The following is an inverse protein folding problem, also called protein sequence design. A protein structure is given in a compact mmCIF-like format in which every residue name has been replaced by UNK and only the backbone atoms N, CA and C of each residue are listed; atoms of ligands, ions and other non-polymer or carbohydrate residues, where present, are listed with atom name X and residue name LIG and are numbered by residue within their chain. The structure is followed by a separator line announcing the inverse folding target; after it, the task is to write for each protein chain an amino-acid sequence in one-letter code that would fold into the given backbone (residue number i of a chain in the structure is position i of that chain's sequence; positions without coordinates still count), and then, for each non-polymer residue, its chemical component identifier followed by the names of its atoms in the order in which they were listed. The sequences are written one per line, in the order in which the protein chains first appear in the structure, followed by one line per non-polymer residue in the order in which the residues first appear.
data_IF_727152772861
#
_entry.id   IF_727152772861
#
_cell.length_a   1.000
_cell.length_b   1.000
_cell.length_c   1.000
_cell.angle_alpha   90.00
_cell.angle_beta   90.00
_cell.angle_gamma   90.00
#
_symmetry.space_group_name_H-M   'P 1'
#
loop_
_entity.id
_entity.type
_entity.pdbx_description
1 polymer ?
#
# COMPACT_ATOMS: atom_id res chain seq x y z
N UNK A 1 11.27 44.82 -64.44
CA UNK A 1 11.05 43.45 -63.09
C UNK A 1 12.35 42.90 -62.17
N UNK A 2 12.64 43.31 -61.42
CA UNK A 2 13.55 42.92 -60.76
C UNK A 2 13.42 41.43 -59.63
N UNK A 3 13.81 40.65 -59.62
CA UNK A 3 13.95 39.72 -58.58
C UNK A 3 15.48 39.54 -58.13
N UNK A 4 15.53 39.86 -56.53
CA UNK A 4 16.36 40.06 -55.96
C UNK A 4 16.92 38.62 -55.03
N UNK A 5 17.58 37.34 -55.30
CA UNK A 5 18.12 36.10 -54.69
C UNK A 5 18.65 36.44 -53.30
N UNK A 6 17.95 36.91 -52.42
CA UNK A 6 18.43 36.86 -50.97
C UNK A 6 18.70 35.10 -50.16
N UNK A 7 20.01 35.21 -50.31
CA UNK A 7 20.39 33.61 -48.76
C UNK A 7 20.59 33.85 -48.03
N UNK A 8 19.10 32.99 -47.08
CA UNK A 8 19.67 33.02 -46.18
C UNK A 8 20.46 32.49 -45.01
N UNK A 9 21.24 33.13 -44.22
CA UNK A 9 22.67 32.37 -43.81
C UNK A 9 21.89 31.10 -42.68
N UNK A 10 22.69 30.09 -42.84
CA UNK A 10 22.40 28.55 -42.03
C UNK A 10 22.59 29.11 -41.18
N UNK A 11 21.69 28.76 -40.33
CA UNK A 11 21.62 28.66 -38.56
C UNK A 11 22.75 27.44 -37.93
N UNK A 12 23.62 28.03 -37.52
CA UNK A 12 24.84 27.33 -36.45
C UNK A 12 23.96 26.55 -35.31
N UNK A 13 24.23 24.98 -35.52
CA UNK A 13 23.46 24.43 -34.38
C UNK A 13 24.12 24.80 -33.51
N UNK A 14 23.23 25.06 -32.50
CA UNK A 14 23.02 25.35 -30.88
C UNK A 14 23.48 23.86 -30.37
N UNK A 15 25.24 24.03 -29.69
CA UNK A 15 25.78 22.89 -28.90
C UNK A 15 25.04 22.58 -27.73
N UNK A 16 24.51 21.19 -27.94
CA UNK A 16 23.35 21.02 -26.51
C UNK A 16 24.40 20.78 -25.13
N UNK A 17 24.09 21.50 -24.23
CA UNK A 17 24.67 21.65 -23.28
C UNK A 17 24.28 19.92 -22.95
N UNK A 18 24.76 19.38 -22.04
CA UNK A 18 24.75 17.57 -21.73
C UNK A 18 24.78 18.01 -20.36
N UNK A 19 22.85 17.67 -20.24
CA UNK A 19 22.16 17.58 -18.93
C UNK A 19 22.74 16.51 -18.22
N UNK A 20 24.31 16.38 -17.18
CA UNK A 20 24.80 15.40 -16.36
C UNK A 20 23.89 15.32 -15.05
N UNK A 21 23.16 14.53 -15.39
CA UNK A 21 22.23 13.95 -13.92
C UNK A 21 22.75 13.57 -13.29
N UNK A 22 23.35 14.64 -12.39
CA UNK A 22 24.56 14.15 -10.90
C UNK A 22 23.44 13.73 -10.04
N UNK A 23 22.08 13.51 -9.64
CA UNK A 23 21.27 12.79 -9.23
C UNK A 23 21.59 11.21 -9.44
N UNK A 24 22.15 10.47 -10.33
CA UNK A 24 22.05 9.36 -10.48
C UNK A 24 23.62 9.03 -10.09
N UNK A 25 23.65 7.94 -9.28
CA UNK A 25 24.86 6.93 -9.40
C UNK A 25 25.22 5.95 -10.54
N UNK A 26 26.15 7.06 -11.55
CA UNK A 26 26.48 6.43 -12.53
C UNK A 26 27.77 5.42 -12.24
N UNK A 27 27.99 4.13 -12.84
CA UNK A 27 28.92 3.61 -12.79
C UNK A 27 29.73 2.94 -14.26
N UNK A 28 30.67 3.54 -14.22
CA UNK A 28 31.55 3.01 -15.85
C UNK A 28 31.20 1.95 -16.21
N UNK A 29 31.36 1.94 -17.74
CA UNK A 29 30.75 0.32 -18.16
C UNK A 29 31.94 0.58 -19.70
N UNK A 30 32.02 -0.13 -20.40
CA UNK A 30 32.63 -0.37 -21.98
C UNK A 30 32.72 0.81 -22.89
N UNK A 31 33.39 1.27 -23.42
CA UNK A 31 33.72 2.05 -24.26
C UNK A 31 33.02 3.91 -24.05
N UNK A 32 33.25 3.85 -22.78
CA UNK A 32 33.06 5.19 -21.80
C UNK A 32 31.46 5.57 -21.79
N UNK A 33 30.83 4.19 -21.83
CA UNK A 33 28.58 4.32 -21.76
C UNK A 33 29.55 4.36 -19.76
N UNK A 34 28.24 4.85 -19.19
CA UNK A 34 27.88 4.29 -18.02
C UNK A 34 26.24 3.88 -17.44
N UNK A 35 26.69 2.78 -16.89
CA UNK A 35 24.96 2.25 -16.12
C UNK A 35 24.63 2.98 -14.61
N UNK A 36 23.39 3.10 -14.40
CA UNK A 36 23.11 3.41 -13.05
C UNK A 36 21.46 2.96 -13.56
N UNK A 37 21.10 3.22 -11.88
CA UNK A 37 19.54 2.57 -11.81
C UNK A 37 18.73 4.15 -11.08
N UNK A 38 17.95 3.97 -11.76
CA UNK A 38 16.28 5.23 -11.66
C UNK A 38 15.49 4.90 -11.38
N UNK A 39 14.41 4.96 -10.22
CA UNK A 39 13.39 4.37 -9.81
C UNK A 39 12.87 2.90 -10.42
N UNK A 40 14.12 1.94 -10.03
CA UNK A 40 14.40 0.37 -9.99
C UNK A 40 14.70 0.40 -11.29
N UNK A 41 15.31 0.91 -12.05
CA UNK A 41 15.19 0.35 -13.51
C UNK A 41 16.53 0.97 -13.91
N UNK A 42 17.19 -0.19 -14.99
CA UNK A 42 18.31 0.43 -15.54
C UNK A 42 18.46 1.55 -16.76
N UNK A 43 19.40 2.17 -16.22
CA UNK A 43 19.27 3.10 -17.66
C UNK A 43 20.61 3.28 -17.64
N UNK A 44 21.17 4.34 -19.09
CA UNK A 44 22.35 3.84 -19.57
C UNK A 44 22.94 5.69 -20.13
N UNK A 45 24.08 6.28 -20.09
CA UNK A 45 24.38 7.48 -20.82
C UNK A 45 25.77 6.46 -21.03
N UNK A 46 25.89 8.03 -22.35
CA UNK A 46 26.74 8.22 -23.61
C UNK A 46 28.26 8.15 -23.15
N UNK A 47 28.98 8.24 -23.70
CA UNK A 47 30.54 8.80 -23.67
C UNK A 47 29.99 10.81 -23.39
N UNK A 48 29.52 11.50 -24.04
CA UNK A 48 29.16 13.12 -24.07
C UNK A 48 28.01 13.20 -22.69
N UNK A 49 28.05 11.94 -21.71
CA UNK A 49 27.18 12.57 -20.28
C UNK A 49 25.72 12.28 -20.68
N UNK A 50 25.40 12.35 -21.94
CA UNK A 50 23.81 12.24 -22.14
C UNK A 50 22.82 10.58 -21.66
N UNK A 51 21.84 10.94 -20.67
CA UNK A 51 20.85 9.43 -20.54
C UNK A 51 20.47 9.48 -21.50
N UNK A 52 20.56 7.79 -22.10
CA UNK A 52 19.89 6.92 -23.19
C UNK A 52 18.50 6.80 -23.16
N UNK A 53 17.59 7.19 -24.20
CA UNK A 53 16.15 6.53 -23.88
C UNK A 53 16.15 4.99 -23.81
N UNK A 54 16.91 3.84 -23.99
CA UNK A 54 16.78 2.75 -23.59
C UNK A 54 19.07 2.51 -23.27
N UNK A 55 18.54 1.15 -22.93
CA UNK A 55 19.81 0.42 -22.62
C UNK A 55 20.52 -0.04 -23.58
N UNK A 56 21.72 0.30 -24.81
CA UNK A 56 21.78 -0.53 -25.65
C UNK A 56 22.29 -2.21 -25.19
N UNK A 57 21.84 -2.99 -26.41
CA UNK A 57 22.32 -4.39 -26.17
C UNK A 57 23.21 -5.03 -25.71
N UNK A 58 24.75 -4.45 -26.17
CA UNK A 58 25.77 -4.90 -26.21
C UNK A 58 26.06 -4.14 -24.28
N UNK A 59 25.77 -3.10 -23.83
CA UNK A 59 25.73 -2.97 -22.31
C UNK A 59 24.81 -3.74 -21.62
N UNK A 60 23.35 -4.01 -21.77
CA UNK A 60 22.58 -4.90 -21.33
C UNK A 60 23.21 -6.27 -20.80
N UNK A 61 23.97 -6.97 -21.66
CA UNK A 61 24.27 -8.15 -21.83
C UNK A 61 25.87 -8.26 -20.40
N UNK A 62 26.63 -6.91 -20.21
CA UNK A 62 27.46 -7.00 -19.65
C UNK A 62 27.32 -7.64 -18.24
N UNK A 63 28.08 -8.07 -17.27
CA UNK A 63 28.30 -8.31 -16.01
C UNK A 63 27.77 -7.44 -14.63
N UNK A 64 28.26 -6.07 -15.77
CA UNK A 64 27.31 -4.89 -14.27
C UNK A 64 25.94 -4.91 -14.60
N UNK A 65 25.77 -5.13 -15.99
CA UNK A 65 24.28 -4.93 -16.00
C UNK A 65 23.81 -5.92 -15.47
N UNK A 66 24.29 -7.09 -15.16
CA UNK A 66 23.21 -8.47 -15.03
C UNK A 66 23.16 -8.22 -13.33
N UNK A 67 24.30 -7.63 -12.93
CA UNK A 67 24.26 -7.06 -11.20
C UNK A 67 23.61 -5.97 -10.51
N UNK A 68 23.32 -5.04 -11.86
CA UNK A 68 22.27 -3.75 -11.48
C UNK A 68 21.22 -4.04 -11.91
N UNK A 69 20.47 -5.09 -12.96
CA UNK A 69 19.46 -6.04 -12.65
C UNK A 69 18.64 -6.34 -11.45
N UNK A 70 19.89 -7.70 -11.35
CA UNK A 70 19.63 -8.19 -9.55
C UNK A 70 19.70 -7.13 -8.66
N UNK A 71 20.56 -6.27 -8.39
CA UNK A 71 19.86 -5.33 -7.49
C UNK A 71 18.80 -4.32 -7.79
N UNK A 72 17.75 -4.34 -8.49
CA UNK A 72 17.02 -3.57 -9.30
C UNK A 72 15.60 -4.86 -8.72
N UNK A 73 16.06 -5.84 -9.09
CA UNK A 73 15.17 -6.96 -8.15
C UNK A 73 14.86 -6.93 -7.01
N UNK A 74 16.10 -6.83 -6.29
CA UNK A 74 15.85 -6.90 -4.43
C UNK A 74 15.24 -5.85 -4.09
N UNK A 75 15.73 -4.45 -4.26
CA UNK A 75 15.41 -3.43 -4.19
C UNK A 75 13.67 -3.63 -4.28
N UNK A 76 13.40 -4.42 -5.26
CA UNK A 76 12.06 -3.74 -5.93
C UNK A 76 10.88 -5.05 -4.45
N UNK A 77 11.79 -6.43 -3.86
CA UNK A 77 11.42 -7.28 -2.91
C UNK A 77 11.49 -6.34 -1.67
N UNK A 78 12.63 -5.81 -1.71
CA UNK A 78 12.70 -4.97 -0.22
C UNK A 78 11.32 -3.73 0.00
N UNK A 79 11.18 -3.12 -0.79
CA UNK A 79 10.33 -1.87 -1.08
C UNK A 79 9.08 -2.76 -0.78
N UNK A 80 8.29 -4.24 -1.21
CA UNK A 80 7.43 -5.29 -0.49
C UNK A 80 7.66 -5.16 0.76
N UNK A 81 8.25 -5.46 1.46
CA UNK A 81 9.03 -6.41 2.83
C UNK A 81 8.25 -5.23 3.50
N UNK A 82 9.10 -3.65 3.12
CA UNK A 82 9.07 -2.30 3.87
C UNK A 82 7.63 -2.19 4.33
N UNK A 83 6.71 -2.36 2.52
CA UNK A 83 4.87 -2.15 2.85
C UNK A 83 4.70 -3.05 4.08
N UNK A 84 4.05 -4.50 3.72
CA UNK A 84 3.70 -5.58 4.66
C UNK A 84 4.41 -5.35 5.75
N UNK A 85 5.66 -4.60 6.31
CA UNK A 85 6.14 -4.70 7.69
C UNK A 85 5.50 -3.55 8.12
N UNK A 86 5.19 -2.02 7.52
CA UNK A 86 4.46 -1.25 8.40
C UNK A 86 2.77 -1.82 8.22
N UNK A 87 2.10 -2.38 7.62
CA UNK A 87 0.93 -2.90 7.06
C UNK A 87 0.65 -3.68 8.35
N UNK A 88 1.51 -4.46 8.62
CA UNK A 88 1.82 -5.14 9.76
C UNK A 88 2.00 -4.41 11.06
N UNK A 89 2.29 -3.49 11.81
CA UNK A 89 2.61 -2.67 12.46
C UNK A 89 1.45 -2.13 12.83
N UNK A 90 -0.13 -1.48 11.44
CA UNK A 90 -1.19 -0.95 11.89
C UNK A 90 -2.14 -2.51 11.92
N UNK A 91 -2.09 -2.82 11.46
CA UNK A 91 -3.18 -4.14 11.42
C UNK A 91 -3.03 -4.96 12.74
N UNK A 92 -2.17 -4.74 13.22
CA UNK A 92 -1.42 -5.46 14.53
C UNK A 92 -1.89 -4.55 15.92
N UNK A 93 -1.75 -3.37 15.48
CA UNK A 93 -1.25 -2.09 16.33
C UNK A 93 -0.34 -2.12 17.58
N UNK A 94 0.93 -2.55 16.90
CA UNK A 94 2.22 -3.13 17.50
C UNK A 94 2.87 -1.46 17.44
N UNK A 95 2.67 -1.23 19.14
CA UNK A 95 3.99 -0.33 19.62
C UNK A 95 5.43 0.19 18.45
N UNK A 96 5.39 0.90 17.91
CA UNK A 96 6.78 0.79 16.87
C UNK A 96 7.77 1.87 17.91
N UNK A 97 8.85 0.93 18.22
CA UNK A 97 10.26 1.93 19.08
C UNK A 97 10.46 2.99 18.24
N UNK A 98 11.00 3.93 19.08
CA UNK A 98 11.52 5.38 18.39
C UNK A 98 13.13 4.91 17.76
N UNK A 99 13.74 3.81 18.40
CA UNK A 99 14.68 3.82 17.82
C UNK A 99 14.98 2.48 16.52
N UNK A 100 13.99 1.38 16.21
CA UNK A 100 13.28 1.11 14.74
C UNK A 100 13.33 2.13 13.73
N UNK A 101 11.83 2.85 14.19
CA UNK A 101 11.76 4.26 13.27
C UNK A 101 13.07 4.66 12.67
N UNK A 102 14.35 5.24 13.54
CA UNK A 102 15.27 6.08 14.04
C UNK A 102 16.60 5.21 12.74
N UNK A 103 16.37 3.84 13.11
CA UNK A 103 17.24 2.82 12.23
C UNK A 103 16.51 2.79 10.51
N UNK A 104 15.69 2.93 10.45
CA UNK A 104 14.87 2.55 9.16
C UNK A 104 14.72 3.69 8.31
N UNK A 105 14.68 5.07 9.04
CA UNK A 105 14.24 6.59 7.91
C UNK A 105 15.51 6.40 6.97
N UNK A 106 16.87 6.48 7.36
CA UNK A 106 17.82 6.65 6.27
C UNK A 106 17.45 6.05 5.24
N UNK A 107 16.57 4.92 4.82
CA UNK A 107 16.46 4.19 3.72
C UNK A 107 15.07 4.85 3.36
N UNK A 108 15.05 4.94 1.55
CA UNK A 108 14.43 6.13 1.11
C UNK A 108 12.96 4.94 1.21
N UNK A 109 12.65 3.87 1.01
CA UNK A 109 11.72 3.22 1.05
C UNK A 109 10.95 3.19 1.93
N UNK A 110 11.26 2.65 3.14
CA UNK A 110 10.56 3.06 4.90
C UNK A 110 10.15 4.44 4.48
N UNK A 111 11.15 5.19 4.77
CA UNK A 111 10.97 6.96 4.67
C UNK A 111 9.46 7.52 3.89
N UNK A 112 9.55 6.92 2.63
CA UNK A 112 8.78 7.56 1.53
C UNK A 112 7.32 6.59 2.15
N UNK A 113 7.43 5.47 2.77
CA UNK A 113 5.78 4.81 3.15
C UNK A 113 5.65 5.05 4.73
N UNK A 114 6.21 5.71 5.22
CA UNK A 114 6.11 5.98 6.54
C UNK A 114 5.53 7.13 6.85
N UNK A 115 6.23 8.31 5.68
CA UNK A 115 6.12 9.35 5.58
C UNK A 115 4.42 10.11 5.75
N UNK A 116 3.59 10.79 5.83
CA UNK A 116 1.99 11.13 5.65
C UNK A 116 1.24 9.94 6.42
N UNK A 117 1.63 8.82 7.02
CA UNK A 117 1.11 8.23 8.11
C UNK A 117 0.67 8.52 9.18
N UNK A 118 -0.88 8.51 9.30
CA UNK A 118 -1.52 9.07 10.68
C UNK A 118 -0.67 8.52 12.02
N UNK A 119 0.22 8.90 12.39
CA UNK A 119 0.68 7.98 13.79
C UNK A 119 0.41 9.01 15.36
N UNK A 120 0.18 7.78 16.41
CA UNK A 120 -0.36 8.63 17.63
C UNK A 120 0.86 7.94 18.64
N UNK A 121 1.30 9.15 19.45
CA UNK A 121 2.51 8.66 20.50
C UNK A 121 1.98 7.90 21.72
N UNK A 122 2.75 6.91 21.59
CA UNK A 122 2.66 5.93 22.35
C UNK A 122 3.46 5.89 23.94
N UNK A 123 3.16 5.86 24.98
CA UNK A 123 4.08 6.26 26.43
C UNK A 123 4.72 4.09 26.54
N UNK A 124 5.89 4.60 27.44
CA UNK A 124 6.54 3.15 27.73
C UNK A 124 5.92 1.77 27.30
N UNK A 125 4.63 1.76 27.79
CA UNK A 125 3.76 0.73 28.04
C UNK A 125 3.03 0.57 27.08
N UNK A 126 2.96 1.28 25.75
CA UNK A 126 2.04 0.87 24.50
C UNK A 126 0.77 1.56 24.65
N UNK A 127 0.67 2.55 25.58
CA UNK A 127 -1.06 2.83 25.30
C UNK A 127 -0.68 4.40 25.19
N UNK A 128 -1.70 4.64 23.32
CA UNK A 128 -1.49 5.37 23.33
C UNK A 128 -2.24 7.15 23.97
N UNK A 129 -1.81 8.27 23.52
CA UNK A 129 -1.77 9.42 23.87
C UNK A 129 -2.83 10.27 22.11
N UNK A 130 -3.97 10.51 22.25
CA UNK A 130 -4.92 10.63 21.53
C UNK A 130 -4.80 12.25 21.17
N UNK A 131 -4.44 13.08 22.49
CA UNK A 131 -3.35 14.04 21.98
C UNK A 131 -2.58 14.95 21.20
N UNK A 132 -1.54 13.84 21.24
CA UNK A 132 -0.19 13.95 20.15
C UNK A 132 -0.56 13.04 19.00
N UNK A 133 -1.85 12.95 18.05
CA UNK A 133 -1.78 12.33 16.93
C UNK A 133 -1.09 13.49 15.69
N UNK A 134 -0.81 12.74 14.55
CA UNK A 134 -0.65 13.67 13.84
C UNK A 134 0.50 13.38 12.37
N UNK A 135 0.78 13.65 11.29
CA UNK A 135 1.29 13.35 10.02
C UNK A 135 2.49 13.22 10.24
N UNK A 136 3.00 11.83 10.08
CA UNK A 136 4.40 11.73 9.82
C UNK A 136 5.40 12.90 8.85
N UNK A 137 6.39 13.35 9.27
CA UNK A 137 6.92 13.98 8.66
C UNK A 137 8.37 13.47 8.79
N UNK A 138 8.99 13.29 9.27
CA UNK A 138 10.11 13.19 9.68
C UNK A 138 10.71 12.17 10.87
N UNK A 139 11.91 11.49 11.34
CA UNK A 139 12.57 11.11 12.47
C UNK A 139 13.65 11.72 12.49
N UNK A 140 13.96 11.98 13.17
CA UNK A 140 15.48 12.50 14.00
C UNK A 140 16.32 12.14 14.72
N UNK A 141 17.25 11.39 15.22
CA UNK A 141 17.41 11.02 16.44
C UNK A 141 17.81 11.96 17.75
N UNK A 142 17.94 13.06 17.36
CA UNK A 142 18.21 14.33 18.50
C UNK A 142 16.63 14.92 18.46
N UNK A 143 15.80 15.12 18.00
CA UNK A 143 14.62 15.81 17.91
C UNK A 143 13.38 15.20 18.08
N UNK A 144 13.34 14.22 17.76
CA UNK A 144 12.36 12.90 18.00
C UNK A 144 11.97 12.60 16.32
N UNK A 145 10.51 12.54 16.50
CA UNK A 145 9.37 12.59 15.39
C UNK A 145 9.05 13.83 15.19
N UNK A 146 8.96 14.13 14.09
CA UNK A 146 8.37 15.29 12.85
C UNK A 146 7.16 15.07 12.86
N UNK A 147 6.13 15.77 13.30
CA UNK A 147 4.78 15.55 12.85
C UNK A 147 3.85 16.84 12.70
N UNK A 148 2.84 17.31 11.98
CA UNK A 148 1.98 17.82 11.23
C UNK A 148 0.46 17.45 11.96
N UNK A 149 0.03 18.10 13.11
CA UNK A 149 -0.58 17.72 13.95
C UNK A 149 -2.78 17.98 13.16
N UNK A 150 -3.60 17.75 13.23
CA UNK A 150 -4.79 18.37 13.15
C UNK A 150 -5.02 19.83 12.90
N UNK A 151 -4.39 20.63 13.52
CA UNK A 151 -4.43 22.16 13.21
C UNK A 151 -3.36 22.57 12.71
N UNK A 152 -2.40 21.73 11.90
CA UNK A 152 -1.09 21.75 10.85
C UNK A 152 -0.20 22.70 11.07
N UNK A 153 0.03 22.59 12.88
CA UNK A 153 1.00 22.99 13.78
C UNK A 153 1.71 21.66 13.50
N UNK A 154 3.52 21.78 13.36
CA UNK A 154 4.51 21.18 12.88
C UNK A 154 5.09 20.90 14.39
N UNK A 155 4.85 19.37 14.91
CA UNK A 155 5.84 19.26 16.62
C UNK A 155 6.61 17.89 16.51
N UNK A 156 7.51 18.28 17.53
CA UNK A 156 8.41 17.34 17.25
C UNK A 156 8.06 16.23 18.33
N UNK A 157 7.77 15.01 18.70
CA UNK A 157 7.51 14.13 19.68
C UNK A 157 8.23 13.18 20.09
N UNK A 158 8.75 13.60 21.10
CA UNK A 158 9.76 12.82 21.92
C UNK A 158 9.50 11.50 22.69
N UNK A 159 8.80 10.66 22.18
CA UNK A 159 8.03 10.15 22.62
C UNK A 159 8.69 8.61 22.48
N UNK A 160 8.85 7.95 23.09
CA UNK A 160 9.80 6.57 23.15
C UNK A 160 9.19 5.28 22.10
N UNK A 161 7.79 5.50 21.59
CA UNK A 161 7.31 4.77 21.15
C UNK A 161 6.08 4.82 20.17
N UNK A 162 5.73 5.14 19.06
CA UNK A 162 4.26 5.59 18.40
C UNK A 162 3.51 4.10 17.92
N UNK A 163 2.26 4.48 17.75
CA UNK A 163 1.17 3.40 17.24
C UNK A 163 1.26 4.05 15.42
N UNK A 164 1.16 2.91 14.76
CA UNK A 164 0.31 3.57 13.45
C UNK A 164 -1.25 2.70 13.40
N UNK A 165 -2.43 3.81 14.03
CA UNK A 165 -3.48 3.22 14.26
C UNK A 165 -3.94 2.94 12.93
N UNK A 166 -5.28 1.63 12.96
CA UNK A 166 -6.37 1.48 11.88
C UNK A 166 -7.03 2.68 11.37
N UNK A 167 -7.45 3.03 10.68
CA UNK A 167 -8.48 4.48 10.49
C UNK A 167 -9.41 4.38 11.54
N UNK A 168 -9.96 3.02 11.65
CA UNK A 168 -11.88 2.99 12.37
C UNK A 168 -11.34 3.39 13.97
N UNK A 169 -9.83 3.66 14.07
CA UNK A 169 -9.93 3.88 15.70
C UNK A 169 -9.09 5.56 15.81
N UNK A 170 -8.82 6.22 14.50
CA UNK A 170 -8.67 7.47 14.29
C UNK A 170 -10.01 8.63 14.47
N UNK A 171 -9.46 9.23 15.25
CA UNK A 171 -10.49 10.24 16.13
C UNK A 171 -10.37 11.54 14.75
N UNK A 172 -11.69 11.77 14.32
CA UNK A 172 -11.49 12.74 13.00
C UNK A 172 -11.49 12.31 11.83
N UNK A 173 -10.96 11.00 11.31
CA UNK A 173 -10.35 10.29 10.24
C UNK A 173 -10.54 11.22 9.00
N UNK A 174 -12.03 11.41 9.01
CA UNK A 174 -12.81 12.46 8.14
C UNK A 174 -12.15 13.74 7.98
N UNK A 175 -11.94 14.39 8.84
CA UNK A 175 -11.06 15.61 8.63
C UNK A 175 -9.89 15.31 8.59
N UNK A 176 -9.00 14.53 8.19
CA UNK A 176 -7.51 14.42 8.02
C UNK A 176 -7.61 13.61 6.35
N UNK A 177 -8.57 12.93 6.06
CA UNK A 177 -8.99 12.86 4.58
C UNK A 177 -9.32 13.89 3.76
N UNK A 178 -9.85 15.37 4.68
CA UNK A 178 -10.14 16.17 3.75
C UNK A 178 -8.58 17.26 3.87
N UNK A 179 -8.01 16.89 4.62
CA UNK A 179 -6.80 18.39 5.24
C UNK A 179 -5.81 17.04 3.74
N UNK A 180 -5.43 15.58 3.68
CA UNK A 180 -4.93 15.03 2.87
C UNK A 180 -5.20 15.51 1.61
N UNK A 181 -6.39 15.51 1.19
CA UNK A 181 -6.95 15.98 0.10
C UNK A 181 -5.68 17.68 -0.76
N UNK A 182 -6.52 18.21 0.42
CA UNK A 182 -5.93 19.30 0.27
C UNK A 182 -4.90 20.12 0.11
N UNK A 183 -3.85 19.12 0.81
CA UNK A 183 -2.35 19.14 0.66
C UNK A 183 -2.05 18.32 0.19
N UNK A 184 -2.51 17.86 -1.08
CA UNK A 184 -1.97 16.68 -2.04
C UNK A 184 -0.92 15.63 -1.36
N UNK A 185 -1.06 15.29 -0.12
CA UNK A 185 -0.78 14.11 0.33
C UNK A 185 -0.69 13.01 -0.13
N UNK A 186 -0.12 12.28 -0.33
CA UNK A 186 -0.17 10.15 -0.76
C UNK A 186 0.90 9.90 0.36
N UNK A 187 -0.30 8.82 0.31
CA UNK A 187 0.36 7.53 1.25
C UNK A 187 0.25 6.22 0.53
N UNK A 188 1.77 5.70 0.42
CA UNK A 188 2.07 4.59 0.05
C UNK A 188 1.69 3.35 0.78
N UNK A 189 0.74 3.26 1.36
CA UNK A 189 0.26 2.63 2.90
C UNK A 189 -1.38 3.23 2.48
N UNK A 190 -2.22 2.80 1.96
CA UNK A 190 -3.84 2.62 2.27
C UNK A 190 -4.00 3.02 3.65
N UNK A 191 -3.33 4.03 4.43
CA UNK A 191 -4.28 4.07 5.64
C UNK A 191 -5.55 4.64 6.05
N UNK A 192 -5.32 6.35 5.57
CA UNK A 192 -6.30 6.82 5.63
C UNK A 192 -7.66 6.74 4.88
N UNK A 193 -7.16 6.02 3.52
CA UNK A 193 -8.27 5.53 2.75
C UNK A 193 -8.74 4.89 2.55
N UNK A 194 -7.76 3.82 3.49
CA UNK A 194 -8.81 2.35 3.63
C UNK A 194 -9.83 2.37 3.96
N UNK A 195 -10.57 1.57 3.12
CA UNK A 195 -12.42 1.04 3.71
C UNK A 195 -12.38 1.28 5.00
N UNK A 196 -13.29 1.52 5.65
CA UNK A 196 -13.69 1.19 7.06
C UNK A 196 -15.02 0.60 7.23
N UNK A 197 -15.52 -0.09 8.16
CA UNK A 197 -16.95 -0.81 8.26
C UNK A 197 -17.13 -0.98 10.05
N UNK A 198 -18.05 0.18 10.37
CA UNK A 198 -18.62 -0.38 12.08
C UNK A 198 -19.94 -1.31 11.66
N UNK A 199 -19.33 -1.92 13.23
CA UNK A 199 -21.05 -2.88 13.14
C UNK A 199 -22.34 -1.82 13.68
N UNK A 200 -23.29 -2.80 13.16
CA UNK A 200 -24.38 -1.52 13.18
C UNK A 200 -25.11 -2.94 14.39
N UNK A 201 -26.15 -1.81 14.99
CA UNK A 201 -26.67 -2.68 16.44
C UNK A 201 -27.32 -3.64 15.91
N UNK A 202 -28.11 -3.90 14.45
CA UNK A 202 -28.41 -5.52 14.39
C UNK A 202 -27.29 -6.22 14.29
N UNK A 203 -26.29 -5.88 13.76
CA UNK A 203 -25.30 -7.17 13.33
C UNK A 203 -24.82 -7.07 14.48
N UNK A 204 -24.98 -6.38 15.83
CA UNK A 204 -24.30 -6.51 16.90
C UNK A 204 -25.10 -8.32 18.03
N UNK A 205 -26.04 -7.96 17.53
CA UNK A 205 -27.04 -8.99 18.10
C UNK A 205 -26.79 -10.37 17.62
N UNK A 206 -26.41 -10.25 16.18
CA UNK A 206 -26.06 -11.74 16.09
C UNK A 206 -24.52 -12.19 16.26
N UNK A 207 -24.03 -13.64 15.14
CA UNK A 207 -22.83 -14.31 15.01
C UNK A 207 -22.28 -14.46 14.03
N UNK A 208 -22.99 -14.16 12.87
CA UNK A 208 -22.87 -14.08 11.33
C UNK A 208 -23.40 -12.94 10.67
N UNK A 209 -22.58 -12.34 9.86
CA UNK A 209 -22.67 -11.44 8.59
C UNK A 209 -23.37 -12.14 7.27
N UNK A 210 -24.70 -11.60 6.85
CA UNK A 210 -24.95 -12.78 6.07
C UNK A 210 -25.26 -11.74 4.39
N UNK A 211 -25.00 -10.40 4.86
CA UNK A 211 -25.23 -9.86 3.65
C UNK A 211 -24.35 -10.20 2.25
N UNK A 212 -23.36 -10.67 2.14
CA UNK A 212 -22.56 -11.44 1.55
C UNK A 212 -22.91 -12.90 0.49
N UNK A 213 -24.02 -13.13 1.50
CA UNK A 213 -24.99 -14.42 1.16
C UNK A 213 -25.01 -14.93 -0.91
N UNK A 214 -24.80 -15.61 -1.28
CA UNK A 214 -25.30 -16.35 -2.70
C UNK A 214 -24.61 -15.43 -3.79
N UNK A 215 -23.42 -14.72 -3.46
CA UNK A 215 -22.39 -14.19 -4.34
C UNK A 215 -21.98 -15.28 -5.50
N UNK A 216 -21.97 -15.64 -6.47
CA UNK A 216 -21.81 -16.35 -7.56
C UNK A 216 -20.68 -16.14 -8.34
N UNK A 217 -19.82 -17.06 -8.49
CA UNK A 217 -18.72 -17.65 -8.97
C UNK A 217 -19.12 -18.64 -10.25
N UNK A 218 -18.50 -18.62 -11.34
CA UNK A 218 -18.78 -19.18 -12.54
C UNK A 218 -17.91 -20.73 -12.01
N UNK A 219 -17.17 -20.39 -10.80
CA UNK A 219 -15.49 -21.15 -10.90
C UNK A 219 -15.37 -21.43 -9.66
N UNK A 220 -14.92 -22.15 -8.22
CA UNK A 220 -14.37 -22.17 -7.22
C UNK A 220 -12.31 -21.35 -7.54
N UNK A 221 -12.01 -22.10 -8.46
CA UNK A 221 -10.89 -21.69 -8.86
C UNK A 221 -10.59 -19.70 -8.90
N UNK A 222 -11.98 -19.65 -9.84
CA UNK A 222 -11.91 -17.87 -9.93
C UNK A 222 -11.65 -17.11 -8.39
N UNK A 223 -12.56 -17.59 -7.68
CA UNK A 223 -12.71 -17.17 -6.18
C UNK A 223 -11.62 -17.19 -5.25
N UNK A 224 -10.92 -18.35 -5.33
CA UNK A 224 -9.79 -18.88 -4.71
C UNK A 224 -8.43 -17.85 -4.90
N UNK A 225 -8.62 -17.60 -6.11
CA UNK A 225 -7.47 -17.45 -7.19
C UNK A 225 -7.13 -15.69 -6.53
N UNK A 226 -8.86 -15.17 -6.55
CA UNK A 226 -8.65 -13.52 -6.24
C UNK A 226 -8.64 -13.69 -5.02
N UNK A 227 -9.12 -14.68 -3.51
CA UNK A 227 -8.02 -14.79 -2.08
C UNK A 227 -7.01 -14.94 -2.06
N UNK A 228 -6.34 -15.35 -3.19
CA UNK A 228 -4.53 -15.45 -3.12
C UNK A 228 -3.86 -13.90 -3.64
N UNK A 229 -4.70 -13.49 -4.77
CA UNK A 229 -4.27 -12.17 -4.99
C UNK A 229 -4.27 -10.91 -3.94
N UNK A 230 -5.42 -11.21 -3.17
CA UNK A 230 -5.66 -10.05 -2.33
C UNK A 230 -4.74 -10.16 -0.80
N UNK A 231 -4.03 -11.67 -0.96
CA UNK A 231 -3.71 -12.35 0.63
C UNK A 231 -4.32 -12.66 1.34
N UNK A 232 -5.67 -13.11 1.44
CA UNK A 232 -6.15 -14.11 1.72
C UNK A 232 -5.63 -15.08 1.48
N UNK A 233 -5.15 -16.17 2.71
CA UNK A 233 -5.42 -17.65 2.54
C UNK A 233 -6.57 -18.15 2.70
N UNK A 234 -6.97 -19.03 1.81
CA UNK A 234 -8.36 -19.87 1.71
C UNK A 234 -8.08 -21.31 2.48
N UNK A 235 -9.07 -21.67 3.79
CA UNK A 235 -8.64 -22.86 4.59
C UNK A 235 -9.97 -23.45 4.29
N UNK A 236 -10.79 -24.40 4.36
CA UNK A 236 -11.58 -25.56 4.71
C UNK A 236 -12.97 -24.77 4.17
N UNK A 237 -13.00 -23.93 2.85
CA UNK A 237 -13.87 -23.07 2.24
C UNK A 237 -14.27 -22.03 3.01
N UNK A 238 -12.65 -21.44 3.29
CA UNK A 238 -13.18 -19.85 3.92
C UNK A 238 -11.51 -19.09 3.40
N UNK A 239 -11.96 -18.16 3.05
CA UNK A 239 -10.97 -17.00 2.83
C UNK A 239 -10.80 -16.73 4.29
N UNK A 240 -9.86 -16.42 4.87
CA UNK A 240 -9.61 -16.16 6.30
C UNK A 240 -9.03 -15.04 6.29
N UNK A 241 -8.77 -13.56 7.50
CA UNK A 241 -7.96 -13.24 7.54
C UNK A 241 -7.72 -12.80 9.10
N UNK A 242 -6.29 -12.92 9.60
CA UNK A 242 -6.45 -12.88 10.90
C UNK A 242 -5.74 -11.30 10.91
N UNK A 243 -6.32 -11.11 12.03
CA UNK A 243 -6.45 -9.68 12.80
C UNK A 243 -5.72 -9.80 13.92
N UNK A 244 -5.03 -8.99 14.62
CA UNK A 244 -4.66 -8.74 15.81
C UNK A 244 -5.11 -7.43 16.56
N UNK A 245 -6.07 -7.55 17.83
CA UNK A 245 -6.77 -6.31 18.24
C UNK A 245 -6.20 -6.33 19.70
N UNK A 246 -5.91 -5.43 20.40
CA UNK A 246 -5.78 -5.13 22.07
C UNK A 246 -5.15 -6.52 22.61
N UNK A 247 -4.07 -7.23 21.22
CA UNK A 247 -2.90 -8.39 21.91
C UNK A 247 -3.88 -9.52 21.55
N UNK A 248 -4.79 -9.57 21.52
CA UNK A 248 -5.32 -10.75 21.40
C UNK A 248 -6.15 -11.13 19.85
N UNK A 249 -5.45 -11.97 19.14
CA UNK A 249 -5.98 -12.66 17.77
C UNK A 249 -7.59 -13.24 17.65
N UNK A 250 -7.83 -12.58 16.57
CA UNK A 250 -8.86 -13.29 16.11
C UNK A 250 -8.62 -12.95 14.06
N UNK A 251 -9.78 -14.19 13.94
CA UNK A 251 -9.57 -14.39 12.52
C UNK A 251 -10.94 -14.32 11.52
N UNK A 252 -11.31 -13.12 10.89
CA UNK A 252 -12.19 -13.46 10.13
C UNK A 252 -12.41 -14.36 9.00
N UNK A 253 -13.37 -15.10 9.11
CA UNK A 253 -13.81 -16.43 7.91
C UNK A 253 -14.71 -15.82 6.86
N UNK A 254 -14.75 -15.81 5.86
CA UNK A 254 -15.84 -15.44 4.99
C UNK A 254 -15.91 -17.11 3.73
N UNK A 255 -16.63 -17.53 4.28
CA UNK A 255 -17.20 -18.60 3.18
C UNK A 255 -17.61 -18.34 1.65
N UNK A 256 -16.22 -18.56 0.82
CA UNK A 256 -15.80 -18.68 -0.40
C UNK A 256 -16.15 -20.19 -1.47
N UNK A 257 -16.63 -21.23 -0.14
CA UNK A 257 -17.19 -22.96 -1.11
C UNK A 257 -15.99 -23.59 -0.82
N UNK A 258 -16.37 -25.13 -1.27
CA UNK A 258 -15.41 -26.27 -1.39
C UNK A 258 -15.73 -26.91 -2.25
N UNK A 259 -15.15 -27.66 -2.72
CA UNK A 259 -15.37 -29.01 -3.63
C UNK A 259 -14.52 -28.58 -5.17
N UNK A 260 -14.82 -29.04 -6.07
CA UNK A 260 -14.27 -29.19 -7.07
C UNK A 260 -13.82 -28.13 -7.47
N UNK A 261 -12.72 -27.52 -8.19
CA UNK A 261 -12.23 -25.76 -8.75
C UNK A 261 -13.21 -25.79 -9.88
N UNK A 262 -13.25 -26.37 -11.07
CA UNK A 262 -13.87 -25.78 -12.01
C UNK A 262 -15.62 -25.95 -11.68
N UNK A 263 -16.34 -26.04 -10.95
CA UNK A 263 -17.27 -26.07 -10.32
C UNK A 263 -17.68 -24.74 -9.82
N UNK A 264 -19.05 -24.55 -10.06
CA UNK A 264 -19.90 -23.09 -9.56
C UNK A 264 -19.95 -23.18 -8.11
N UNK A 265 -19.72 -22.07 -7.92
CA UNK A 265 -19.44 -21.55 -5.94
C UNK A 265 -20.82 -20.80 -6.22
N UNK A 266 -20.78 -20.46 -4.65
CA UNK A 266 -21.75 -19.58 -3.71
C UNK A 266 -21.16 -18.84 -2.53
N UNK A 267 -20.91 -18.19 -2.44
CA UNK A 267 -20.42 -17.41 -0.88
C UNK A 267 -21.80 -17.34 -0.13
N UNK A 268 -21.13 -17.57 1.07
CA UNK A 268 -22.04 -17.39 2.21
C UNK A 268 -21.88 -16.88 3.65
N UNK A 269 -21.47 -16.75 4.25
CA UNK A 269 -21.87 -16.10 5.59
C UNK A 269 -20.55 -15.64 6.19
N UNK A 270 -19.94 -14.30 6.74
CA UNK A 270 -18.95 -13.95 7.07
C UNK A 270 -18.49 -14.06 8.56
N UNK A 271 -18.05 -14.91 9.29
CA UNK A 271 -18.12 -15.02 10.48
C UNK A 271 -16.66 -14.86 11.54
N UNK A 272 -16.63 -14.79 12.90
CA UNK A 272 -15.29 -14.37 12.89
C UNK A 272 -15.20 -15.11 14.43
N UNK A 273 -13.67 -15.98 14.26
CA UNK A 273 -13.50 -16.51 15.56
C UNK A 273 -12.01 -16.43 16.12
N UNK A 274 -11.76 -17.04 17.55
CA UNK A 274 -11.10 -16.48 18.34
C UNK A 274 -9.64 -17.69 18.08
N UNK A 275 -8.47 -17.48 18.85
CA UNK A 275 -7.66 -18.37 19.25
C UNK A 275 -7.78 -20.03 19.39
N UNK A 276 -8.76 -20.44 19.87
CA UNK A 276 -9.16 -22.14 19.93
C UNK A 276 -10.18 -22.09 18.88
N UNK A 277 -10.39 -21.58 17.81
CA UNK A 277 -11.29 -21.84 16.61
C UNK A 277 -13.10 -21.72 17.31
N UNK A 278 -13.44 -20.94 17.89
CA UNK A 278 -15.06 -20.63 18.61
C UNK A 278 -15.27 -19.66 17.77
N UNK A 279 -16.40 -19.97 17.08
CA UNK A 279 -16.67 -18.46 16.42
C UNK A 279 -17.55 -17.91 17.77
N UNK A 280 -17.39 -16.05 17.45
CA UNK A 280 -17.74 -15.31 18.68
C UNK A 280 -18.89 -14.52 18.09
N UNK A 281 -19.77 -14.20 18.97
CA UNK A 281 -20.68 -12.85 18.79
C UNK A 281 -19.99 -11.90 18.23
N UNK A 282 -21.02 -10.66 17.38
CA UNK A 282 -20.24 -9.72 16.66
C UNK A 282 -20.31 -8.69 18.02
N UNK A 283 -20.99 -9.01 18.55
CA UNK A 283 -20.82 -7.68 19.94
C UNK A 283 -19.52 -8.10 20.70
N UNK A 284 -18.84 -8.84 20.64
CA UNK A 284 -17.56 -9.22 21.64
C UNK A 284 -16.23 -9.49 20.75
N UNK A 285 -16.54 -8.73 18.96
CA UNK A 285 -15.51 -8.57 17.46
C UNK A 285 -15.02 -7.11 17.81
N UNK A 286 -13.76 -6.62 17.78
CA UNK A 286 -13.40 -5.38 18.00
C UNK A 286 -13.53 -4.68 16.96
N UNK A 287 -13.11 -3.40 17.01
CA UNK A 287 -13.80 -2.42 15.66
C UNK A 287 -12.81 -3.10 14.34
N UNK A 288 -11.45 -3.11 15.18
CA UNK A 288 -10.28 -3.38 13.70
C UNK A 288 -10.59 -4.63 13.34
N UNK A 289 -10.91 -5.75 13.59
CA UNK A 289 -11.04 -7.12 13.73
C UNK A 289 -12.22 -7.11 12.58
N UNK A 290 -13.34 -6.54 13.00
CA UNK A 290 -14.67 -6.28 12.07
C UNK A 290 -14.80 -5.93 10.87
N UNK A 291 -13.92 -4.55 11.12
CA UNK A 291 -13.75 -3.53 9.57
C UNK A 291 -12.92 -4.44 8.48
N UNK A 292 -12.27 -4.99 9.40
CA UNK A 292 -11.00 -5.44 7.99
C UNK A 292 -11.62 -7.38 7.71
N UNK A 293 -12.52 -7.53 8.30
CA UNK A 293 -13.74 -8.98 7.97
C UNK A 293 -14.22 -8.34 6.80
N UNK A 294 -15.21 -7.32 7.34
CA UNK A 294 -16.10 -6.41 5.80
C UNK A 294 -15.12 -6.48 5.07
N UNK A 295 -14.34 -5.68 5.13
CA UNK A 295 -12.82 -4.95 3.94
C UNK A 295 -13.33 -6.40 3.33
N UNK A 296 -12.72 -7.40 3.40
CA UNK A 296 -12.13 -8.42 2.98
C UNK A 296 -13.33 -9.14 2.04
N UNK A 297 -14.33 -9.38 2.84
CA UNK A 297 -15.71 -9.79 2.51
C UNK A 297 -16.27 -9.01 1.00
N UNK A 298 -16.59 -8.08 1.23
CA UNK A 298 -16.70 -7.04 0.30
C UNK A 298 -15.70 -7.22 -0.88
N UNK A 299 -14.64 -6.93 -0.54
CA UNK A 299 -13.61 -6.93 -2.07
C UNK A 299 -13.58 -8.59 -2.83
N UNK A 300 -13.92 -9.19 -2.23
CA UNK A 300 -14.47 -10.76 -2.94
C UNK A 300 -15.69 -10.97 -3.35
N UNK A 301 -16.58 -10.23 -2.68
CA UNK A 301 -17.81 -10.41 -3.55
C UNK A 301 -18.38 -9.05 -4.23
N UNK A 302 -17.49 -8.07 -4.50
CA UNK A 302 -17.87 -7.28 -5.46
C UNK A 302 -17.27 -7.98 -6.77
N UNK A 303 -16.43 -9.15 -6.77
CA UNK A 303 -15.98 -9.88 -8.32
C UNK A 303 -17.05 -11.15 -8.81
N UNK A 304 -17.58 -10.99 -8.04
CA UNK A 304 -19.10 -12.18 -8.50
C UNK A 304 -19.46 -11.86 -9.42
N UNK A 305 -20.24 -12.63 -10.06
CA UNK A 305 -21.17 -12.45 -11.48
C UNK A 305 -22.22 -11.80 -10.91
N UNK A 306 -22.77 -10.34 -11.66
CA UNK A 306 -24.17 -9.77 -11.68
C UNK A 306 -24.71 -10.16 -12.73
N UNK A 307 -25.63 -10.35 -12.52
CA UNK A 307 -26.86 -10.74 -13.83
C UNK A 307 -26.48 -9.34 -14.17
N UNK A 308 -26.34 -8.97 -15.63
CA UNK A 308 -26.99 -7.72 -16.33
C UNK A 308 -28.10 -7.50 -16.28
N UNK A 309 -29.22 -7.04 -16.04
CA UNK A 309 -30.70 -6.66 -16.89
C UNK A 309 -30.74 -6.43 -18.26
N UNK A 310 -30.84 -7.20 -18.96
CA UNK A 310 -31.26 -6.76 -20.20
C UNK A 310 -32.88 -6.47 -19.99
N UNK A 311 -32.99 -5.50 -19.53
CA UNK A 311 -34.49 -4.67 -19.77
C UNK A 311 -34.40 -4.60 -21.31
N UNK A 312 -34.87 -5.44 -21.78
CA UNK A 312 -35.61 -6.02 -23.18
C UNK A 312 -36.13 -4.64 -23.64
N UNK A 313 -35.43 -3.71 -24.82
CA UNK A 313 -35.95 -2.48 -25.38
C UNK A 313 -37.30 -3.74 -26.60
N UNK A 314 -37.65 -4.04 -25.68
CA UNK A 314 -39.31 -4.46 -26.89
C UNK A 314 -40.75 -3.73 -25.94
N UNK A 315 -41.22 -3.32 -26.18
CA UNK A 315 -42.68 -2.22 -26.54
C UNK A 315 -42.83 -0.93 -27.77
N UNK A 316 -43.42 -1.00 -28.65
CA UNK A 316 -44.31 -0.09 -29.48
C UNK A 316 -43.58 0.73 -30.65
#
# INVERSE_FOLDING_TARGET
MAKATGTLPKKSAKKATSDVDDSIAWLEADNGYALGIVNGKLVARNPQGKKLASVPKALKDSELAEQLLAACEWLAVHRTECLRQIETWMLRSLPVPREVLEAVWPDPDWSDMLRNLVVVAANAKGEPQADKTGLLRDVDAKKGMGVVDRDGETQWLKTPQILIPHPILIDGVEDLREISSDMDFTQSVEQLFRPIFSATDEQKKGERITEFRQGKFDQLNFVTSLCRRLGYPVRGGYACNKVWEDGTPMEARFWVGEGDPEYETLTDELIFVDEDQTPQSIAAVGPVTFSEGMRMASQIYAKRKVEKDEQEGEEA
#
